data_IF_198331531039
#
_entry.id   IF_198331531039
#
_cell.length_a   1.000
_cell.length_b   1.000
_cell.length_c   1.000
_cell.angle_alpha   90.00
_cell.angle_beta   90.00
_cell.angle_gamma   90.00
#
_symmetry.space_group_name_H-M   'P 1'
#
loop_
_entity.id
_entity.type
_entity.pdbx_description
1 polymer ?
#
# COMPACT_ATOMS: atom_id res chain seq x y z
N UNK A 1 -0.03 22.45 -5.25
CA UNK A 1 0.26 21.66 -3.37
C UNK A 1 1.58 21.61 -3.50
N UNK A 2 2.18 22.07 -2.34
CA UNK A 2 3.62 21.84 -2.12
C UNK A 2 4.31 20.29 -1.73
N UNK A 3 5.02 19.83 -2.41
CA UNK A 3 5.65 18.31 -1.61
C UNK A 3 5.20 18.23 -0.49
N UNK A 4 5.86 18.99 0.43
CA UNK A 4 5.21 19.02 1.99
C UNK A 4 4.08 18.40 2.43
N UNK A 5 3.22 19.11 1.55
CA UNK A 5 1.82 19.22 1.96
C UNK A 5 0.95 17.34 1.60
N UNK A 6 1.56 17.13 0.56
CA UNK A 6 1.55 15.97 0.17
C UNK A 6 1.90 14.79 1.28
N UNK A 7 3.66 14.50 1.34
CA UNK A 7 3.67 13.66 2.36
C UNK A 7 3.08 13.66 3.50
N UNK A 8 2.77 15.02 3.95
CA UNK A 8 2.22 15.23 5.16
C UNK A 8 1.13 14.29 5.31
N UNK A 9 -0.14 14.39 4.10
CA UNK A 9 -1.49 13.72 3.76
C UNK A 9 -1.35 12.24 3.98
N UNK A 10 -0.48 12.05 2.89
CA UNK A 10 0.08 10.79 3.13
C UNK A 10 0.46 10.44 4.44
N UNK A 11 1.12 10.61 5.52
CA UNK A 11 1.22 10.04 6.58
C UNK A 11 0.24 10.33 7.41
N UNK A 12 -0.47 11.33 7.39
CA UNK A 12 -1.71 10.94 7.76
C UNK A 12 -2.94 9.94 7.91
N UNK A 13 -2.96 10.12 6.53
CA UNK A 13 -3.85 8.94 6.20
C UNK A 13 -3.63 7.59 6.70
N UNK A 14 -2.00 7.15 6.55
CA UNK A 14 -1.04 6.30 6.76
C UNK A 14 -1.47 5.78 8.62
N UNK A 15 -1.50 6.90 9.40
CA UNK A 15 -1.89 6.67 10.63
C UNK A 15 -2.97 6.42 10.57
N UNK A 16 -4.72 7.01 10.01
CA UNK A 16 -5.51 6.74 10.45
C UNK A 16 -6.26 5.85 9.96
N UNK A 17 -5.27 4.72 9.40
CA UNK A 17 -5.77 3.41 8.85
C UNK A 17 -4.51 2.78 10.03
N UNK A 18 -4.08 2.83 10.86
CA UNK A 18 -2.93 2.41 11.85
C UNK A 18 -1.94 0.91 11.08
N UNK A 19 -1.56 1.87 9.90
CA UNK A 19 -0.97 1.05 8.51
C UNK A 19 0.74 1.81 9.22
N UNK A 20 1.33 1.27 9.62
CA UNK A 20 2.99 1.76 9.81
C UNK A 20 3.79 1.25 8.20
N UNK A 21 4.42 1.71 8.01
CA UNK A 21 5.51 1.67 6.53
C UNK A 21 5.29 0.28 6.22
N UNK A 22 5.96 -0.32 7.53
CA UNK A 22 6.02 -2.20 7.30
C UNK A 22 4.43 -2.29 6.86
N UNK A 23 3.63 -2.17 7.03
CA UNK A 23 2.02 -2.65 6.69
C UNK A 23 1.62 -2.24 5.20
N UNK A 24 2.52 -1.24 4.27
CA UNK A 24 2.42 -0.82 3.23
C UNK A 24 3.21 -2.17 2.55
N UNK A 25 4.38 -1.97 3.26
CA UNK A 25 5.10 -3.93 2.39
C UNK A 25 4.16 -4.83 2.39
N UNK A 26 3.65 -5.10 3.34
CA UNK A 26 2.41 -6.20 3.65
C UNK A 26 1.39 -6.12 2.62
N UNK A 27 0.60 -5.42 2.49
CA UNK A 27 -0.30 -5.30 1.35
C UNK A 27 0.35 -4.96 -0.09
N UNK A 28 1.67 -4.32 -0.41
CA UNK A 28 2.13 -4.88 -1.46
C UNK A 28 2.50 -6.24 -1.64
N UNK A 29 2.82 -6.93 -1.02
CA UNK A 29 3.04 -8.70 -0.75
C UNK A 29 1.80 -9.26 -0.70
N UNK A 30 0.78 -8.86 -0.31
CA UNK A 30 -1.08 -9.31 -0.79
C UNK A 30 -1.18 -8.97 -2.40
N UNK A 31 -0.78 -8.26 -2.43
CA UNK A 31 -1.10 -7.15 -4.03
C UNK A 31 -0.74 -8.94 -4.94
N UNK A 32 0.86 -8.52 -4.92
CA UNK A 32 2.15 -9.35 -5.64
C UNK A 32 1.74 -10.86 -5.73
N UNK A 33 1.01 -11.31 -4.22
CA UNK A 33 0.59 -12.45 -4.88
C UNK A 33 -0.82 -12.82 -5.38
N UNK A 34 -1.63 -12.51 -4.87
CA UNK A 34 -3.13 -12.57 -5.77
C UNK A 34 -2.62 -12.00 -7.11
N UNK A 35 -1.83 -11.10 -7.55
CA UNK A 35 -1.53 -11.12 -8.61
C UNK A 35 -1.05 -12.43 -9.52
N UNK A 36 -0.15 -12.74 -8.96
CA UNK A 36 0.87 -14.18 -8.77
C UNK A 36 -0.23 -15.48 -9.56
N UNK A 37 -1.16 -15.34 -8.29
CA UNK A 37 -2.27 -16.68 -7.97
C UNK A 37 -3.41 -16.17 -9.42
N UNK A 38 -3.73 -14.89 -9.57
CA UNK A 38 -4.62 -15.06 -10.55
C UNK A 38 -3.99 -14.72 -11.97
N UNK A 39 -2.74 -14.80 -11.95
CA UNK A 39 -2.12 -15.02 -13.47
C UNK A 39 -1.48 -16.36 -13.59
N UNK A 40 -1.34 -17.18 -12.41
CA UNK A 40 -1.10 -18.71 -12.39
C UNK A 40 -2.83 -19.53 -12.99
N UNK A 41 -3.84 -18.73 -12.13
CA UNK A 41 -5.16 -19.45 -12.40
C UNK A 41 -5.59 -19.25 -14.11
N UNK A 42 -4.93 -18.52 -14.40
CA UNK A 42 -5.77 -17.96 -16.36
C UNK A 42 -6.77 -16.74 -15.80
N UNK A 43 -6.99 -16.14 -14.94
CA UNK A 43 -7.94 -15.26 -14.94
C UNK A 43 -7.63 -14.38 -15.78
#
# INVERSE_FOLDING_TARGET
>A
MKASTIVMLIGAALTVFGLPIPGLSVLGLIIFILGAVARFLDF
#
